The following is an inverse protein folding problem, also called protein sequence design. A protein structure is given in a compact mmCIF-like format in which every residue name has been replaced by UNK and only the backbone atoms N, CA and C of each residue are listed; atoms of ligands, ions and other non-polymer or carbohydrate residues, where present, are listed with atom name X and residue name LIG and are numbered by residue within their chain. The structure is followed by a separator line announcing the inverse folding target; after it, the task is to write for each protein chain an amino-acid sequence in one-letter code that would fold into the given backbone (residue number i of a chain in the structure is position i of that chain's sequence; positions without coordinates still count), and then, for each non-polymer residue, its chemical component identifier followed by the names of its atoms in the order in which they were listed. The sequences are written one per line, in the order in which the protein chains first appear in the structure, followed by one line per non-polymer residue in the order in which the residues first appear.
data_IF_085844732077
#
_entry.id   IF_085844732077
#
_cell.length_a   1.000
_cell.length_b   1.000
_cell.length_c   1.000
_cell.angle_alpha   90.00
_cell.angle_beta   90.00
_cell.angle_gamma   90.00
#
_symmetry.space_group_name_H-M   'P 1'
#
loop_
_entity.id
_entity.type
_entity.pdbx_description
1 polymer ?
#
# COMPACT_ATOMS: atom_id res chain seq x y z
N UNK A 1 4.67 19.70 -1.47
CA UNK A 1 3.52 18.57 -1.41
C UNK A 1 3.93 17.82 -0.45
N UNK A 2 3.22 17.49 0.57
CA UNK A 2 3.09 16.89 2.24
C UNK A 2 2.16 15.20 1.70
N UNK A 3 3.32 14.30 2.03
CA UNK A 3 2.53 13.11 1.99
C UNK A 3 2.51 12.43 3.68
N UNK A 4 1.38 11.90 4.12
CA UNK A 4 1.34 11.52 5.52
C UNK A 4 1.39 9.64 5.14
N UNK A 5 1.72 9.59 6.34
CA UNK A 5 2.10 7.79 6.26
C UNK A 5 1.23 7.20 8.00
N UNK A 6 0.07 7.01 7.28
CA UNK A 6 -0.84 6.30 8.69
C UNK A 6 -0.48 5.57 9.57
N UNK A 7 -0.61 6.40 10.63
CA UNK A 7 0.73 6.07 11.52
C UNK A 7 -0.35 5.61 13.20
N UNK A 8 -1.41 4.53 12.83
CA UNK A 8 -2.22 3.74 13.75
C UNK A 8 -1.47 2.50 14.10
N UNK A 9 -0.73 1.81 13.45
CA UNK A 9 0.45 0.87 13.60
C UNK A 9 0.69 0.58 12.14
N UNK A 10 2.01 -0.53 12.34
CA UNK A 10 3.06 -0.86 11.26
C UNK A 10 4.32 0.18 11.06
N UNK A 11 5.39 0.11 10.03
CA UNK A 11 6.37 0.26 9.57
C UNK A 11 6.13 1.61 9.13
N UNK A 12 5.92 2.04 10.22
CA UNK A 12 5.66 4.46 9.91
C UNK A 12 6.91 4.50 9.74
N UNK A 13 7.82 4.35 10.36
CA UNK A 13 9.07 4.86 10.46
C UNK A 13 10.02 4.34 9.49
N UNK A 14 9.81 3.36 8.89
CA UNK A 14 10.67 2.97 7.69
C UNK A 14 10.14 3.92 6.53
N UNK A 15 8.69 3.93 6.22
CA UNK A 15 8.04 4.20 5.07
C UNK A 15 8.43 5.79 5.07
N UNK A 16 7.90 6.70 6.20
CA UNK A 16 8.89 8.26 6.56
C UNK A 16 10.31 8.29 5.96
N UNK A 17 11.39 7.35 6.71
CA UNK A 17 12.33 7.58 6.13
C UNK A 17 12.72 7.61 4.68
N UNK A 18 12.34 6.66 3.87
CA UNK A 18 12.15 6.10 2.47
C UNK A 18 11.50 7.47 1.54
N UNK A 19 10.92 8.12 2.54
CA UNK A 19 9.98 9.29 1.53
C UNK A 19 10.73 10.17 1.92
N UNK A 20 10.84 10.57 3.28
CA UNK A 20 12.57 11.29 3.18
C UNK A 20 13.57 12.04 2.47
N UNK A 21 13.89 10.36 1.99
CA UNK A 21 15.35 10.03 0.79
C UNK A 21 14.82 10.22 -0.33
N UNK A 22 13.76 10.29 -0.43
CA UNK A 22 12.73 10.59 -2.05
C UNK A 22 12.58 12.25 -2.09
N UNK A 23 12.92 12.85 -1.44
CA UNK A 23 13.13 14.72 -1.38
C UNK A 23 11.32 14.89 -1.26
N UNK A 24 10.74 13.96 0.08
CA UNK A 24 9.45 14.53 0.03
C UNK A 24 9.42 14.94 1.39
N UNK A 25 8.48 15.72 1.97
CA UNK A 25 7.88 16.27 3.43
C UNK A 25 6.54 15.28 3.86
N UNK A 26 7.53 14.30 4.83
CA UNK A 26 6.40 13.09 5.40
C UNK A 26 6.07 13.36 6.57
N UNK A 27 5.26 13.51 7.03
CA UNK A 27 4.24 12.99 8.28
C UNK A 27 3.71 12.32 8.94
N UNK A 28 3.38 11.41 9.90
CA UNK A 28 2.44 10.57 10.67
C UNK A 28 1.28 11.32 10.35
N UNK A 29 0.28 10.27 10.54
CA UNK A 29 -1.28 11.14 10.17
C UNK A 29 -1.86 10.00 11.23
N UNK A 30 -2.37 10.16 12.75
CA UNK A 30 -3.08 9.38 13.53
C UNK A 30 -4.32 10.11 13.72
N UNK A 31 -5.00 11.43 13.33
CA UNK A 31 -5.76 11.95 13.65
C UNK A 31 -6.56 12.65 12.40
N UNK A 32 -8.00 13.13 12.47
CA UNK A 32 -8.37 13.43 10.98
C UNK A 32 -8.24 15.14 10.39
N UNK A 33 -7.37 15.91 11.46
CA UNK A 33 -7.06 17.02 11.46
C UNK A 33 -5.67 17.04 10.30
N UNK A 34 -4.80 15.71 10.76
CA UNK A 34 -3.80 15.39 10.29
C UNK A 34 -3.26 14.84 8.69
N UNK A 35 -4.65 14.35 8.59
CA UNK A 35 -5.30 13.71 7.02
C UNK A 35 -5.32 14.99 6.20
N UNK A 36 -6.22 16.03 6.88
CA UNK A 36 -6.91 17.10 6.21
C UNK A 36 -5.88 18.22 5.79
N UNK A 37 -4.17 18.07 6.51
CA UNK A 37 -3.20 18.70 5.94
C UNK A 37 -2.22 17.81 5.18
N UNK A 38 -2.20 16.75 4.69
CA UNK A 38 -1.15 16.01 3.60
C UNK A 38 -2.29 16.14 2.16
N UNK A 39 -1.17 15.81 1.22
CA UNK A 39 -1.30 15.85 -0.18
C UNK A 39 -2.01 14.66 -1.01
N UNK A 40 -1.02 13.35 -0.43
CA UNK A 40 -1.55 12.12 -0.50
C UNK A 40 -0.82 10.87 0.44
N UNK A 41 -1.24 10.20 0.64
CA UNK A 41 -1.24 8.60 1.60
C UNK A 41 -0.78 7.78 1.69
N UNK A 42 0.18 7.10 2.52
CA UNK A 42 1.43 5.71 2.15
C UNK A 42 0.11 5.14 3.39
N UNK A 43 -0.53 3.93 3.52
CA UNK A 43 -0.80 2.94 4.65
C UNK A 43 0.42 1.95 4.50
N UNK A 44 1.10 1.95 5.77
CA UNK A 44 2.14 1.02 5.89
C UNK A 44 1.83 -0.78 6.09
N UNK A 45 3.01 -1.12 6.42
CA UNK A 45 2.50 -2.54 6.17
C UNK A 45 2.40 -3.04 7.81
N UNK A 46 2.13 -3.76 8.14
CA UNK A 46 1.70 -4.61 9.92
C UNK A 46 0.33 -5.57 10.07
N UNK A 47 -0.65 -4.96 10.73
CA UNK A 47 -1.56 -5.94 11.27
C UNK A 47 -3.12 -5.01 10.78
N UNK A 48 -3.83 -5.43 9.63
CA UNK A 48 -4.61 -4.83 8.92
C UNK A 48 -6.01 -4.79 9.69
N UNK A 49 -6.36 -6.18 10.62
CA UNK A 49 -7.58 -5.81 11.50
C UNK A 49 -7.47 -4.91 12.60
N UNK A 50 -6.01 -4.43 13.43
CA UNK A 50 -5.92 -3.72 13.78
C UNK A 50 -6.44 -2.62 13.83
N UNK A 51 -5.37 -2.21 12.15
CA UNK A 51 -5.51 -1.08 11.75
C UNK A 51 -7.11 -0.80 11.50
N UNK A 52 -7.87 -1.54 11.04
CA UNK A 52 -9.40 -1.22 10.66
C UNK A 52 -9.80 -1.21 11.72
N UNK A 53 -9.41 -1.60 13.22
CA UNK A 53 -10.14 -1.35 14.52
C UNK A 53 -9.66 0.05 14.94
N UNK A 54 -8.50 0.64 14.83
CA UNK A 54 -7.96 2.21 15.25
C UNK A 54 -8.62 3.17 14.01
N UNK A 55 -9.01 2.50 13.18
CA UNK A 55 -9.22 3.33 11.75
C UNK A 55 -10.98 3.95 11.70
N UNK A 56 -11.57 3.16 13.31
CA UNK A 56 -12.84 3.24 13.29
C UNK A 56 -12.88 3.95 14.46
N UNK A 57 -11.84 3.82 15.32
CA UNK A 57 -11.99 3.77 17.22
C UNK A 57 -11.48 5.47 16.35
N UNK A 58 -10.45 6.53 15.84
CA UNK A 58 -9.96 7.02 15.54
C UNK A 58 -10.85 7.88 14.60
N UNK A 59 -11.97 7.64 13.74
CA UNK A 59 -12.58 8.82 13.06
C UNK A 59 -12.05 8.45 11.79
N UNK A 60 -11.03 7.74 11.78
CA UNK A 60 -10.31 8.29 10.45
C UNK A 60 -10.72 7.23 9.22
N UNK A 61 -11.69 5.91 9.21
CA UNK A 61 -12.05 5.47 8.52
C UNK A 61 -12.78 6.24 7.26
N UNK A 62 -13.40 6.70 7.32
CA UNK A 62 -14.52 7.51 6.31
C UNK A 62 -13.88 9.11 6.12
N UNK A 63 -13.02 9.55 6.65
CA UNK A 63 -12.22 10.57 6.06
C UNK A 63 -11.33 9.93 5.47
N UNK A 64 -11.01 8.76 5.26
CA UNK A 64 -9.83 8.51 4.15
C UNK A 64 -10.49 7.73 3.10
N UNK A 65 -11.96 7.00 3.47
CA UNK A 65 -12.41 6.70 2.01
C UNK A 65 -13.49 7.58 1.04
N UNK A 66 -13.37 8.92 2.16
CA UNK A 66 -14.05 10.31 1.24
C UNK A 66 -12.46 10.94 0.53
N UNK A 67 -11.66 10.86 1.17
CA UNK A 67 -10.49 11.38 0.49
C UNK A 67 -10.04 10.77 -0.54
N UNK A 68 -9.69 9.51 -0.58
CA UNK A 68 -9.65 8.57 -1.72
C UNK A 68 -10.75 8.52 -3.20
N UNK A 69 -12.33 8.80 -2.58
CA UNK A 69 -12.81 9.14 -3.92
C UNK A 69 -12.90 10.44 -4.56
N UNK A 70 -12.53 11.05 -3.47
CA UNK A 70 -12.14 12.93 -4.20
C UNK A 70 -11.09 12.73 -4.85
N UNK A 71 -9.93 11.82 -5.01
CA UNK A 71 -8.74 11.73 -6.01
C UNK A 71 -7.52 12.04 -5.69
N UNK A 72 -7.65 11.47 -3.62
CA UNK A 72 -6.42 11.80 -3.06
C UNK A 72 -5.50 10.46 -3.62
N UNK A 73 -4.15 10.60 -3.90
CA UNK A 73 -3.00 9.34 -4.39
C UNK A 73 -2.77 8.74 -2.90
N UNK A 74 -3.17 7.35 -3.18
CA UNK A 74 -2.80 6.64 -2.31
C UNK A 74 -2.19 5.32 -2.41
N UNK A 75 -0.69 5.06 -1.48
CA UNK A 75 -0.03 3.99 -1.38
C UNK A 75 -0.40 2.95 -0.16
N UNK A 76 -0.72 1.59 -0.75
CA UNK A 76 -0.64 0.56 0.41
C UNK A 76 0.74 -0.65 0.36
N UNK A 77 1.06 -0.52 1.16
CA UNK A 77 2.17 -1.42 1.33
C UNK A 77 1.87 -2.90 2.00
N UNK A 78 2.07 -4.08 1.97
CA UNK A 78 1.29 -5.08 2.76
C UNK A 78 0.27 -5.21 3.05
N UNK A 79 0.33 -4.52 4.63
CA UNK A 79 -1.39 -4.75 4.82
C UNK A 79 -1.85 -3.36 4.91
N UNK A 80 -1.47 -2.40 3.95
CA UNK A 80 -2.11 -1.34 3.46
C UNK A 80 -2.88 -1.62 2.13
N UNK A 81 -2.15 -2.63 1.57
CA UNK A 81 -2.39 -3.47 0.54
C UNK A 81 -4.24 -4.06 0.93
N UNK A 82 -4.08 -4.50 1.64
CA UNK A 82 -5.54 -4.99 2.25
C UNK A 82 -6.43 -4.23 2.55
N UNK A 83 -6.12 -3.14 3.36
CA UNK A 83 -6.73 -2.09 3.95
C UNK A 83 -6.91 -1.68 2.51
N UNK A 84 -6.77 -1.00 1.01
CA UNK A 84 -7.27 -0.26 0.36
C UNK A 84 -8.07 -1.38 -0.83
N UNK A 85 -8.20 -2.61 -0.40
CA UNK A 85 -8.94 -3.34 -1.04
C UNK A 85 -10.80 -3.47 -0.69
N UNK A 86 -11.21 -3.57 -1.75
CA UNK A 86 -12.54 -3.73 -1.78
C UNK A 86 -13.05 -4.77 -1.41
N UNK A 87 -12.32 -6.30 -1.68
CA UNK A 87 -12.90 -7.00 -0.78
C UNK A 87 -11.47 -7.77 -0.17
N UNK A 88 -11.93 -8.08 0.65
CA UNK A 88 -10.30 -8.62 1.99
C UNK A 88 -11.23 -10.26 1.77
N UNK A 89 -10.61 -11.54 1.62
CA UNK A 89 -10.39 -12.48 2.09
C UNK A 89 -10.00 -13.07 2.93
N UNK A 90 -9.81 -13.77 4.31
CA UNK A 90 -9.74 -14.26 5.19
C UNK A 90 -9.35 -13.27 6.46
N UNK A 91 -10.42 -12.55 5.97
CA UNK A 91 -9.94 -11.40 7.59
C UNK A 91 -11.23 -11.87 8.22
N UNK A 92 -11.31 -10.85 9.49
CA UNK A 92 -12.11 -10.62 10.80
C UNK A 92 -13.58 -10.27 9.95
N UNK A 93 -14.90 -11.26 10.39
CA UNK A 93 -16.30 -10.65 9.78
C UNK A 93 -16.17 -9.07 9.71
N UNK A 94 -15.61 -8.66 10.72
CA UNK A 94 -15.94 -7.02 11.06
C UNK A 94 -15.14 -6.27 10.55
N UNK A 95 -14.15 -6.85 9.76
CA UNK A 95 -12.54 -5.57 9.18
C UNK A 95 -13.34 -5.01 8.09
N UNK A 96 -13.02 -3.74 8.10
CA UNK A 96 -13.20 -2.82 7.05
C UNK A 96 -11.92 -2.39 6.23
N UNK A 97 -11.93 -2.28 5.57
CA UNK A 97 -11.18 -1.60 4.19
C UNK A 97 -11.24 0.08 4.16
N UNK A 98 -10.42 0.70 3.45
CA UNK A 98 -10.99 1.87 2.60
C UNK A 98 -11.49 1.92 1.17
N UNK A 99 -11.71 0.37 0.80
CA UNK A 99 -12.48 0.32 -0.54
C UNK A 99 -11.92 1.05 -1.73
N UNK A 100 -10.85 1.57 -1.71
CA UNK A 100 -10.07 2.47 -2.90
C UNK A 100 -9.91 2.07 -4.06
N UNK A 101 -9.83 0.89 -3.71
CA UNK A 101 -9.07 -0.29 -5.16
C UNK A 101 -9.81 -1.61 -5.46
N UNK A 102 -10.62 -1.22 -6.66
CA UNK A 102 -11.14 -2.60 -6.99
C UNK A 102 -10.34 -3.85 -7.15
N UNK A 103 -10.16 -4.43 -6.06
CA UNK A 103 -9.34 -5.67 -6.26
C UNK A 103 -10.37 -6.61 -4.69
N UNK A 104 -9.43 -7.94 -5.13
CA UNK A 104 -9.67 -9.21 -3.85
C UNK A 104 -8.34 -9.47 -3.39
N UNK A 105 -8.47 -9.02 -2.01
CA UNK A 105 -6.97 -9.57 -1.29
C UNK A 105 -7.11 -10.41 -0.67
N UNK A 106 -6.54 -11.72 -0.60
CA UNK A 106 -6.50 -12.57 0.25
C UNK A 106 -5.44 -12.54 1.53
N UNK A 107 -5.54 -12.29 2.64
CA UNK A 107 -4.38 -12.21 3.36
C UNK A 107 -3.55 -13.53 3.94
N UNK A 108 -2.34 -13.04 4.45
CA UNK A 108 -1.42 -13.99 4.49
C UNK A 108 -1.71 -15.27 3.90
N UNK A 109 -1.33 -14.71 2.68
CA UNK A 109 -1.79 -15.71 1.87
C UNK A 109 -0.65 -17.19 1.40
N UNK A 110 0.53 -16.53 1.71
CA UNK A 110 1.56 -17.57 1.39
C UNK A 110 1.75 -18.89 2.61
N UNK A 111 0.82 -19.01 3.80
CA UNK A 111 0.64 -20.35 4.40
C UNK A 111 1.20 -19.36 5.71
N UNK A 112 1.21 -20.74 6.62
CA UNK A 112 1.54 -20.77 7.93
C UNK A 112 3.28 -21.24 8.47
N UNK A 113 3.99 -21.70 7.23
CA UNK A 113 5.17 -22.30 7.92
C UNK A 113 6.30 -22.10 6.66
N UNK A 114 6.45 -20.96 6.34
CA UNK A 114 7.71 -20.05 6.02
C UNK A 114 7.12 -18.45 5.45
N UNK A 115 6.97 -17.90 6.68
CA UNK A 115 6.67 -16.63 7.56
C UNK A 115 7.43 -15.41 6.86
N UNK A 116 8.45 -15.51 5.99
CA UNK A 116 8.81 -14.35 4.99
C UNK A 116 9.77 -14.94 4.06
N UNK A 117 9.62 -14.26 3.21
CA UNK A 117 10.78 -14.57 2.08
C UNK A 117 10.71 -13.73 1.05
N UNK A 118 11.90 -13.64 0.31
CA UNK A 118 12.22 -12.75 -0.42
C UNK A 118 12.43 -13.14 -2.18
N UNK A 119 11.89 -12.17 -3.31
CA UNK A 119 11.76 -12.41 -4.44
C UNK A 119 11.70 -11.18 -5.05
N UNK A 120 12.48 -11.73 -6.40
CA UNK A 120 12.90 -10.87 -7.34
C UNK A 120 11.47 -10.20 -8.34
N UNK A 121 11.27 -9.32 -8.26
CA UNK A 121 10.16 -9.11 -8.68
C UNK A 121 10.80 -8.12 -9.53
N UNK A 122 9.52 -8.17 -11.17
CA UNK A 122 9.87 -7.38 -12.13
C UNK A 122 8.65 -6.18 -12.17
N UNK A 123 8.51 -5.22 -11.94
CA UNK A 123 7.58 -4.00 -12.15
C UNK A 123 7.46 -3.38 -12.87
N UNK A 124 5.96 -3.25 -13.68
CA UNK A 124 6.01 -2.27 -15.32
C UNK A 124 6.01 -1.14 -14.86
N UNK A 125 6.39 -0.05 -15.03
CA UNK A 125 6.93 1.54 -14.92
C UNK A 125 7.43 1.97 -14.11
N UNK A 126 8.34 0.86 -13.32
CA UNK A 126 9.17 1.27 -12.67
C UNK A 126 10.97 0.81 -13.24
N UNK A 127 11.62 1.77 -13.90
CA UNK A 127 12.67 1.23 -14.21
C UNK A 127 13.79 0.88 -13.56
N UNK A 128 15.08 0.25 -13.96
CA UNK A 128 16.21 -0.46 -12.95
C UNK A 128 15.97 -1.89 -13.42
N UNK A 129 14.97 -2.76 -13.91
CA UNK A 129 15.18 -4.09 -13.38
C UNK A 129 14.47 -4.60 -12.64
N UNK A 130 14.55 -5.59 -12.01
CA UNK A 130 13.75 -6.25 -10.99
C UNK A 130 13.63 -5.90 -9.72
N UNK A 131 13.28 -5.47 -8.84
CA UNK A 131 13.15 -5.48 -7.66
C UNK A 131 13.13 -6.30 -6.40
N UNK A 132 14.19 -6.67 -5.68
CA UNK A 132 13.88 -7.22 -4.63
C UNK A 132 13.47 -7.30 -3.55
N UNK A 133 11.86 -7.70 -3.68
CA UNK A 133 10.88 -7.64 -3.00
C UNK A 133 10.83 -8.34 -1.69
N UNK A 134 10.36 -7.93 -0.03
CA UNK A 134 10.68 -8.41 1.15
C UNK A 134 9.33 -8.86 1.46
N UNK A 135 8.66 -10.00 1.57
CA UNK A 135 7.57 -10.53 2.10
C UNK A 135 7.43 -11.59 2.83
N UNK A 136 6.64 -10.52 3.88
CA UNK A 136 5.80 -11.08 5.78
C UNK A 136 4.85 -11.33 5.53
N UNK A 137 4.84 -12.19 6.13
CA UNK A 137 3.19 -12.52 5.82
C UNK A 137 2.22 -12.04 5.22
N UNK A 138 2.99 -11.93 4.08
CA UNK A 138 2.16 -10.90 2.55
C UNK A 138 0.70 -11.60 2.08
N UNK A 139 0.22 -10.67 1.89
CA UNK A 139 -1.10 -10.92 0.89
C UNK A 139 -0.97 -11.10 -0.20
N UNK A 140 -1.75 -11.49 -1.10
CA UNK A 140 -1.56 -11.84 -2.71
C UNK A 140 -2.94 -11.01 -3.23
N UNK A 141 -3.05 -10.59 -4.34
CA UNK A 141 -4.38 -10.63 -5.09
C UNK A 141 -4.65 -11.25 -5.73
N UNK A 142 -5.95 -11.97 -5.51
CA UNK A 142 -6.60 -12.87 -6.26
C UNK A 142 -7.64 -12.37 -7.69
N UNK A 143 -8.15 -11.28 -7.95
CA UNK A 143 -8.44 -10.81 -8.52
C UNK A 143 -8.46 -9.19 -8.48
N UNK A 144 -8.64 -9.09 -9.61
CA UNK A 144 -8.91 -7.25 -10.34
C UNK A 144 -9.91 -6.92 -11.18
N UNK A 145 -10.76 -5.36 -10.99
CA UNK A 145 -11.44 -5.14 -11.48
C UNK A 145 -10.64 -4.67 -13.07
N UNK A 146 -11.73 -3.99 -13.71
CA UNK A 146 -11.77 -4.01 -14.95
C UNK A 146 -10.45 -2.16 -15.46
N UNK A 147 -10.18 -1.33 -14.63
CA UNK A 147 -9.24 -0.38 -14.46
C UNK A 147 -7.98 -0.75 -13.59
N UNK A 148 -7.89 -1.66 -13.00
CA UNK A 148 -6.88 -2.32 -12.47
C UNK A 148 -5.50 -2.57 -13.12
N UNK A 149 -4.73 -2.18 -13.54
CA UNK A 149 -3.17 -2.37 -13.61
C UNK A 149 -2.75 -3.39 -13.08
N UNK A 150 -2.20 -4.28 -13.33
CA UNK A 150 -0.90 -5.32 -12.40
C UNK A 150 0.31 -4.91 -13.41
N UNK A 151 0.87 -4.59 -11.75
CA UNK A 151 2.29 -4.02 -12.60
C UNK A 151 3.27 -5.31 -11.96
N UNK A 152 2.98 -5.94 -11.12
CA UNK A 152 4.49 -7.45 -10.82
C UNK A 152 3.68 -8.68 -9.75
N UNK A 153 4.13 -9.51 -10.87
CA UNK A 153 3.80 -10.90 -10.12
C UNK A 153 4.98 -11.72 -9.76
N UNK A 154 4.74 -12.24 -8.45
CA UNK A 154 5.74 -13.02 -8.43
C UNK A 154 6.86 -14.10 -9.17
N UNK A 155 8.09 -14.07 -9.68
CA UNK A 155 8.64 -14.73 -10.48
C UNK A 155 8.39 -16.46 -10.79
N UNK A 156 9.00 -16.64 -9.83
CA UNK A 156 9.23 -17.98 -9.15
C UNK A 156 9.11 -18.49 -7.68
N UNK A 157 9.03 -20.10 -7.75
CA UNK A 157 8.28 -20.06 -6.20
C UNK A 157 6.89 -21.20 -6.06
N UNK A 158 6.49 -21.62 -5.25
CA UNK A 158 5.47 -21.93 -4.68
C UNK A 158 4.00 -20.86 -5.32
N UNK A 159 4.64 -19.39 -4.81
CA UNK A 159 3.50 -18.65 -5.41
C UNK A 159 4.14 -18.09 -7.01
N UNK A 160 4.65 -18.85 -7.93
CA UNK A 160 4.44 -17.91 -8.84
C UNK A 160 3.23 -17.79 -10.05
N UNK A 161 3.50 -16.24 -10.41
CA UNK A 161 2.09 -15.85 -11.25
C UNK A 161 1.10 -15.25 -9.91
N UNK A 162 1.10 -15.10 -8.97
CA UNK A 162 0.53 -14.38 -7.44
C UNK A 162 0.81 -12.69 -8.15
N UNK A 163 -0.16 -11.77 -8.48
CA UNK A 163 -0.31 -10.94 -8.31
C UNK A 163 0.11 -9.85 -7.20
N UNK A 164 0.94 -9.13 -7.11
CA UNK A 164 2.29 -8.60 -5.70
C UNK A 164 2.19 -6.94 -5.90
N UNK A 165 2.53 -6.54 -7.40
CA UNK A 165 1.93 -5.26 -7.53
C UNK A 165 0.94 -4.66 -8.50
N UNK A 166 0.02 -3.51 -7.95
CA UNK A 166 -0.98 -3.62 -8.63
C UNK A 166 -1.44 -1.86 -8.21
N UNK A 167 -1.92 -0.99 -9.36
CA UNK A 167 -1.94 0.70 -9.93
C UNK A 167 -3.77 0.60 -10.28
N UNK A 168 -4.41 1.50 -9.89
CA UNK A 168 -5.39 2.07 -10.07
C UNK A 168 -5.58 3.53 -10.00
N UNK A 169 -5.82 4.39 -11.51
CA UNK A 169 -5.59 5.66 -11.74
C UNK A 169 -4.24 6.00 -10.61
N UNK A 170 -4.49 6.77 -9.45
CA UNK A 170 -3.81 7.27 -8.76
C UNK A 170 -3.65 6.90 -7.51
N UNK A 171 -3.68 5.20 -7.22
CA UNK A 171 -3.80 4.40 -6.39
C UNK A 171 -2.72 3.35 -6.56
N UNK A 172 -1.60 2.76 -5.51
CA UNK A 172 -0.49 2.08 -5.98
C UNK A 172 -0.71 0.86 -4.44
N UNK A 173 -0.56 -0.57 -4.90
CA UNK A 173 -0.43 -1.41 -4.10
C UNK A 173 0.93 -2.19 -3.77
N UNK A 174 1.54 -2.73 -2.95
CA UNK A 174 2.11 -3.79 -2.91
C UNK A 174 2.21 -4.75 -2.06
N UNK A 175 2.04 -6.21 -2.07
CA UNK A 175 1.98 -7.09 -1.44
C UNK A 175 3.60 -7.14 -0.35
N UNK A 176 4.60 -6.64 -1.04
CA UNK A 176 6.22 -6.46 -0.08
C UNK A 176 6.12 -5.36 0.43
N UNK A 177 7.42 -5.18 1.21
CA UNK A 177 7.47 -4.27 2.33
C UNK A 177 8.82 -3.30 1.26
N UNK A 178 8.51 -2.42 0.26
CA UNK A 178 9.80 -1.98 -0.61
C UNK A 178 10.67 -1.12 0.89
N UNK A 179 10.07 -0.34 2.02
CA UNK A 179 10.80 0.49 2.71
C UNK A 179 11.77 -0.44 3.68
N UNK A 180 12.22 -2.05 3.37
CA UNK A 180 13.02 -2.82 4.44
C UNK A 180 14.26 -3.05 3.23
N UNK A 181 13.96 -2.50 2.21
CA UNK A 181 15.08 -2.81 0.89
C UNK A 181 16.19 -2.28 0.47
N UNK A 182 16.23 -0.62 1.27
CA UNK A 182 17.10 0.07 0.57
C UNK A 182 16.63 1.12 -0.81
N UNK A 183 16.34 0.14 -1.54
CA UNK A 183 15.89 0.40 -2.90
C UNK A 183 14.15 1.41 -2.58
N UNK A 184 14.81 2.71 -3.18
CA UNK A 184 13.73 3.48 -3.23
C UNK A 184 12.79 3.83 -4.12
N UNK A 185 13.50 2.94 -5.06
CA UNK A 185 12.02 2.87 -6.66
C UNK A 185 10.91 2.79 -6.41
N UNK A 186 10.24 2.18 -5.21
CA UNK A 186 8.90 2.03 -5.52
C UNK A 186 8.55 3.43 -5.01
N UNK A 187 8.60 4.44 -3.51
CA UNK A 187 8.44 5.09 -3.06
C UNK A 187 8.56 6.60 -4.06
N UNK A 188 9.94 6.51 -4.84
CA UNK A 188 10.12 7.75 -6.08
C UNK A 188 8.65 7.57 -6.78
N UNK A 189 8.75 6.39 -7.47
CA UNK A 189 7.48 6.12 -8.39
C UNK A 189 5.87 6.68 -7.65
N UNK A 190 5.60 6.40 -6.48
CA UNK A 190 4.44 6.45 -5.70
C UNK A 190 4.92 8.31 -5.96
N UNK A 191 5.81 9.06 -5.66
CA UNK A 191 6.05 10.45 -5.54
C UNK A 191 5.55 11.23 -6.44
N UNK A 192 6.23 10.58 -7.96
CA UNK A 192 5.74 10.93 -8.93
C UNK A 192 4.47 11.02 -9.52
N UNK A 193 3.65 9.68 -8.72
CA UNK A 193 2.12 10.03 -8.99
C UNK A 193 1.72 10.60 -8.45
N UNK A 194 2.04 11.34 -7.03
CA UNK A 194 1.67 12.60 -6.63
C UNK A 194 1.63 13.80 -7.34
N UNK A 195 2.74 13.98 -8.09
CA UNK A 195 3.41 15.00 -8.44
C UNK A 195 2.53 15.23 -9.53
N UNK A 196 2.29 14.20 -10.30
CA UNK A 196 0.74 13.83 -11.43
C UNK A 196 -0.13 14.05 -11.08
N UNK A 197 -1.27 14.00 -10.43
CA UNK A 197 -2.00 14.29 -9.61
C UNK A 197 -2.24 15.26 -8.87
N UNK A 198 -1.61 15.80 -8.69
CA UNK A 198 -1.66 17.56 -8.38
C UNK A 198 -1.88 18.33 -9.93
N UNK A 199 -2.75 18.62 -9.59
CA UNK A 199 -2.78 20.17 -10.49
C UNK A 199 -1.79 21.07 -11.00
N UNK A 200 -1.34 21.41 -11.89
CA UNK A 200 -0.46 22.47 -11.90
C UNK A 200 -0.77 23.69 -11.71
N UNK A 201 -0.01 23.74 -10.42
CA UNK A 201 -0.30 24.93 -9.14
C UNK A 201 0.30 26.54 -10.03
#
# INVERSE_FOLDING_TARGET
MNIGVLALQGDVREHLSALAESDVLARPVRRPEELAGVDALVVPGGESTTMSNLAINFGLLDPIRKRIADGMPVYGSCAGMIMLASTVLDGRPDQESFQGMEMTVRRNAFGRQVDSFEADVAIADIPGGDFHAVFIRAPWVEQVGPDVQVLGRVASGAAAGRIVAVRQGNLLATAFHPELTGDLRVHRYFVEMVRQAAPAR
#
